data_IF_454336341463
#
_entry.id   IF_454336341463
#
_cell.length_a   1.000
_cell.length_b   1.000
_cell.length_c   1.000
_cell.angle_alpha   90.00
_cell.angle_beta   90.00
_cell.angle_gamma   90.00
#
_symmetry.space_group_name_H-M   'P 1'
#
loop_
_entity.id
_entity.type
_entity.pdbx_description
1 polymer ?
#
# COMPACT_ATOMS: atom_id res chain seq x y z
N UNK A 1 -7.41 -24.66 1.28
CA UNK A 1 -6.00 -25.95 1.80
C UNK A 1 -4.71 -25.09 0.86
N UNK A 2 -4.53 -24.46 -0.04
CA UNK A 2 -3.20 -24.14 -0.17
C UNK A 2 -2.65 -23.44 0.29
N UNK A 3 -3.84 -21.93 0.57
CA UNK A 3 -3.47 -20.94 1.23
C UNK A 3 -3.49 -20.70 2.79
N UNK A 4 -3.96 -21.81 3.12
CA UNK A 4 -3.88 -22.20 4.71
C UNK A 4 -2.30 -22.78 5.02
N UNK A 5 -1.40 -23.43 4.20
CA UNK A 5 -0.01 -23.96 4.33
C UNK A 5 0.67 -22.63 4.79
N UNK A 6 0.91 -21.84 3.66
CA UNK A 6 1.60 -20.65 3.84
C UNK A 6 1.25 -19.85 5.31
N UNK A 7 0.30 -19.51 5.80
CA UNK A 7 -0.33 -18.36 6.02
C UNK A 7 0.36 -19.23 7.64
N UNK A 8 0.74 -20.38 7.99
CA UNK A 8 1.28 -21.02 8.97
C UNK A 8 2.42 -20.73 9.43
N UNK A 9 2.91 -20.80 8.04
CA UNK A 9 4.95 -20.25 8.32
C UNK A 9 5.09 -19.40 8.69
N UNK A 10 4.48 -18.28 8.19
CA UNK A 10 4.74 -16.41 8.67
C UNK A 10 3.82 -16.08 9.26
N UNK A 11 3.36 -17.60 10.57
CA UNK A 11 2.23 -16.43 11.51
C UNK A 11 3.29 -15.60 12.49
N UNK A 12 3.05 -14.63 13.17
CA UNK A 12 3.41 -13.45 13.72
C UNK A 12 4.89 -12.93 12.49
N UNK A 13 4.82 -12.91 11.25
CA UNK A 13 5.74 -11.90 10.55
C UNK A 13 4.90 -10.86 10.66
N UNK A 14 5.52 -9.59 9.88
CA UNK A 14 4.62 -8.62 9.83
C UNK A 14 4.24 -8.81 8.58
N UNK A 15 2.89 -8.11 8.62
CA UNK A 15 2.49 -7.76 6.94
C UNK A 15 2.51 -5.38 6.79
N UNK A 16 3.04 -6.30 5.78
CA UNK A 16 3.08 -4.28 5.03
C UNK A 16 2.75 -4.30 3.85
N UNK A 17 1.89 -3.09 3.46
CA UNK A 17 1.60 -3.03 2.15
C UNK A 17 1.89 -1.80 1.35
N UNK A 18 1.99 -2.43 -0.38
CA UNK A 18 2.42 -1.17 -0.65
C UNK A 18 1.60 -0.34 -1.90
N UNK A 19 1.07 0.40 -1.89
CA UNK A 19 0.29 1.30 -2.77
C UNK A 19 1.51 1.64 -4.03
N UNK A 20 1.24 1.35 -5.00
CA UNK A 20 1.94 1.75 -6.19
C UNK A 20 1.11 2.17 -7.50
N UNK A 21 1.46 3.29 -8.13
CA UNK A 21 0.51 3.05 -9.42
C UNK A 21 1.73 3.35 -10.51
N UNK A 22 1.23 3.21 -11.84
CA UNK A 22 2.26 2.75 -12.78
C UNK A 22 1.24 3.18 -14.10
N UNK A 23 2.12 3.88 -15.66
CA UNK A 23 2.19 4.27 -16.54
C UNK A 23 1.84 3.28 -17.27
N UNK A 24 1.62 3.70 -18.73
CA UNK A 24 2.12 3.31 -19.70
C UNK A 24 3.21 3.33 -20.54
N UNK A 25 4.29 4.46 -19.99
CA UNK A 25 5.14 4.94 -20.12
C UNK A 25 6.19 4.41 -19.81
N UNK A 26 5.71 3.57 -18.50
CA UNK A 26 6.50 2.70 -17.33
C UNK A 26 6.80 3.85 -16.24
N UNK A 27 6.22 4.64 -16.04
CA UNK A 27 6.61 5.15 -15.19
C UNK A 27 6.12 5.00 -13.92
N UNK A 28 6.49 4.65 -12.71
CA UNK A 28 5.85 3.66 -11.79
C UNK A 28 6.22 4.25 -10.16
N UNK A 29 5.91 4.77 -9.54
CA UNK A 29 5.79 5.79 -7.99
C UNK A 29 4.98 4.77 -6.82
N UNK A 30 5.89 4.74 -5.74
CA UNK A 30 5.48 4.91 -4.28
C UNK A 30 4.74 5.93 -4.00
N UNK A 31 3.20 5.82 -3.70
CA UNK A 31 1.84 6.31 -2.91
C UNK A 31 2.04 6.23 -1.74
N UNK A 32 1.73 5.03 -0.76
CA UNK A 32 2.00 4.99 0.53
C UNK A 32 3.13 3.46 0.71
N UNK A 33 3.32 3.76 2.12
CA UNK A 33 3.44 2.22 2.68
C UNK A 33 2.50 2.21 4.04
N UNK A 34 1.82 0.99 4.15
CA UNK A 34 0.94 0.90 5.06
C UNK A 34 1.36 -0.63 6.37
N UNK A 35 1.40 -0.11 7.52
CA UNK A 35 1.53 -1.33 8.11
C UNK A 35 0.28 -1.63 8.73
N UNK A 36 0.23 -3.23 8.57
CA UNK A 36 -0.77 -3.68 9.77
C UNK A 36 -0.37 -4.03 10.94
N UNK A 37 -0.74 -3.40 12.32
CA UNK A 37 -0.79 -3.81 13.65
C UNK A 37 -1.03 -4.87 14.05
N UNK A 38 -2.15 -5.74 13.96
CA UNK A 38 -2.87 -6.94 13.94
C UNK A 38 -1.40 -8.16 13.19
N UNK A 39 -1.76 -8.96 14.02
CA UNK A 39 -0.90 -10.05 13.77
C UNK A 39 -1.39 -10.90 12.42
N UNK A 40 0.00 -11.29 11.68
CA UNK A 40 -0.23 -11.95 10.51
C UNK A 40 -1.74 -12.99 10.27
N UNK A 41 -2.65 -12.92 9.35
CA UNK A 41 -3.86 -13.47 9.25
C UNK A 41 -5.08 -13.14 9.73
N UNK A 42 -5.07 -11.79 10.28
CA UNK A 42 -6.45 -11.02 10.41
C UNK A 42 -5.99 -10.25 9.02
N UNK A 43 -7.43 -10.14 8.77
CA UNK A 43 -7.87 -9.67 7.36
C UNK A 43 -7.32 -8.09 7.33
N UNK A 44 -6.67 -7.59 6.83
CA UNK A 44 -6.13 -5.93 6.15
C UNK A 44 -7.07 -5.32 6.32
N UNK A 45 -8.82 -5.54 5.69
CA UNK A 45 -9.58 -4.64 6.19
C UNK A 45 -10.33 -4.42 7.43
N UNK A 46 -9.93 -5.71 8.64
CA UNK A 46 -10.14 -5.69 9.61
C UNK A 46 -9.34 -5.56 10.90
N UNK A 47 -8.12 -4.82 10.37
CA UNK A 47 -6.75 -4.29 10.97
C UNK A 47 -6.62 -2.94 11.59
N UNK A 48 -6.23 -2.67 12.50
CA UNK A 48 -5.55 -1.41 12.91
C UNK A 48 -4.17 -1.49 11.60
N UNK A 49 -4.29 -0.43 10.74
CA UNK A 49 -3.33 0.29 9.71
C UNK A 49 -2.60 1.39 9.70
N UNK A 50 -1.08 1.58 9.69
CA UNK A 50 -0.39 2.63 10.58
C UNK A 50 0.10 2.95 8.87
N UNK A 51 -0.06 4.50 8.51
CA UNK A 51 0.43 5.12 7.34
C UNK A 51 1.60 5.84 7.41
N UNK A 52 2.78 6.71 7.34
CA UNK A 52 3.77 5.36 6.36
C UNK A 52 3.51 4.31 7.63
N UNK A 53 4.82 2.91 7.35
CA UNK A 53 5.22 2.23 7.84
C UNK A 53 6.36 2.40 8.43
N UNK A 54 6.34 2.47 9.97
CA UNK A 54 7.00 2.63 11.41
C UNK A 54 8.22 1.50 11.71
N UNK A 55 8.35 0.69 11.40
CA UNK A 55 8.75 -0.34 12.16
C UNK A 55 9.81 -1.35 10.84
N UNK A 56 10.32 -0.20 9.71
CA UNK A 56 10.90 -0.78 8.77
C UNK A 56 12.20 0.27 8.52
N UNK A 57 12.99 0.02 8.54
CA UNK A 57 14.07 0.83 8.26
C UNK A 57 14.08 1.49 6.71
N UNK A 58 14.60 2.54 6.26
CA UNK A 58 15.30 3.22 4.93
C UNK A 58 15.53 2.45 3.95
N UNK A 59 16.38 1.44 3.64
CA UNK A 59 17.22 0.49 3.21
C UNK A 59 16.01 -0.98 3.05
N UNK A 60 15.77 -1.17 3.77
CA UNK A 60 14.20 -2.24 3.92
C UNK A 60 12.93 -1.85 2.86
N UNK A 61 12.53 -0.32 3.32
CA UNK A 61 11.33 0.02 2.72
C UNK A 61 12.01 0.42 0.99
N UNK A 62 13.35 0.85 1.15
CA UNK A 62 13.68 0.84 -0.12
C UNK A 62 13.88 -0.53 -1.37
N UNK A 63 13.96 -1.01 -0.86
CA UNK A 63 14.19 -2.30 -1.41
C UNK A 63 12.30 -3.14 -1.88
N UNK A 64 12.05 -2.84 -0.42
CA UNK A 64 10.48 -3.31 -0.53
C UNK A 64 9.83 -2.45 -1.61
N UNK A 65 9.63 -1.18 -1.87
CA UNK A 65 9.67 -0.68 -3.15
C UNK A 65 9.89 -1.29 -4.47
N UNK A 66 11.07 -1.26 -4.63
CA UNK A 66 11.78 -1.48 -5.58
C UNK A 66 11.56 -3.24 -6.11
N UNK A 67 11.09 -3.89 -5.29
CA UNK A 67 10.77 -5.48 -5.13
C UNK A 67 9.47 -5.07 -6.08
N UNK A 68 8.51 -4.50 -5.22
CA UNK A 68 7.54 -4.16 -5.70
C UNK A 68 7.20 -3.66 -7.27
N UNK A 69 7.68 -2.90 -7.58
CA UNK A 69 8.22 -1.61 -8.70
C UNK A 69 8.60 -2.96 -10.05
N UNK A 70 9.12 -4.12 -9.47
CA UNK A 70 9.51 -5.60 -10.50
C UNK A 70 8.40 -5.61 -10.74
N UNK A 71 7.50 -6.67 -9.54
CA UNK A 71 6.30 -7.06 -9.50
C UNK A 71 5.24 -6.86 -10.52
N UNK A 72 5.47 -4.79 -10.60
CA UNK A 72 3.91 -4.85 -11.65
C UNK A 72 4.18 -4.87 -12.41
N UNK A 73 5.80 -4.83 -12.83
CA UNK A 73 6.11 -4.79 -14.35
C UNK A 73 5.68 -6.44 -14.52
N UNK A 74 6.11 -7.20 -13.58
CA UNK A 74 6.56 -8.85 -14.30
C UNK A 74 4.96 -9.01 -14.18
N UNK A 75 3.87 -8.83 -13.79
CA UNK A 75 2.70 -8.98 -13.90
C UNK A 75 1.93 -8.20 -14.98
N UNK A 76 2.72 -7.63 -15.62
CA UNK A 76 2.01 -6.45 -16.62
C UNK A 76 0.62 -5.99 -16.81
N UNK A 77 0.84 -5.29 -15.41
CA UNK A 77 -0.01 -4.01 -15.40
C UNK A 77 0.55 -2.86 -15.28
N UNK A 78 -0.13 -2.47 -16.97
CA UNK A 78 0.56 -1.10 -17.87
C UNK A 78 -0.17 0.12 -17.56
N UNK A 79 -1.30 0.27 -16.81
CA UNK A 79 -1.92 1.40 -16.07
C UNK A 79 -2.86 1.36 -15.06
N UNK A 80 -2.25 1.87 -14.55
CA UNK A 80 -3.50 2.25 -12.83
C UNK A 80 -2.77 1.93 -11.55
N UNK A 81 -3.55 1.74 -10.87
CA UNK A 81 -3.01 1.57 -9.00
C UNK A 81 -2.68 -0.33 -8.92
N UNK A 82 -2.35 -0.23 -8.21
CA UNK A 82 -1.73 -1.93 -7.45
C UNK A 82 -1.59 -1.84 -6.12
N UNK A 83 -2.00 -2.51 -4.84
CA UNK A 83 -1.65 -3.22 -3.98
C UNK A 83 -0.80 -4.00 -3.62
N UNK A 84 0.04 -4.36 -2.91
CA UNK A 84 0.95 -5.51 -2.56
C UNK A 84 1.41 -5.71 -1.33
N UNK A 85 1.18 -6.63 -0.92
CA UNK A 85 0.86 -7.01 0.60
C UNK A 85 2.23 -8.26 0.88
N UNK A 86 3.21 -7.80 1.49
CA UNK A 86 4.05 -8.20 2.17
C UNK A 86 4.08 -9.03 3.58
N UNK A 87 4.96 -10.00 3.73
CA UNK A 87 5.73 -10.60 4.57
C UNK A 87 6.52 -10.41 5.39
N UNK A 88 6.83 -9.81 6.50
CA UNK A 88 8.56 -9.54 6.99
C UNK A 88 9.07 -10.02 8.39
N UNK A 89 9.80 -11.14 8.59
CA UNK A 89 10.09 -12.09 9.46
C UNK A 89 10.93 -10.89 10.27
N UNK A 90 10.34 -10.81 11.83
CA UNK A 90 10.88 -10.04 12.66
C UNK A 90 12.33 -10.40 12.74
N UNK A 91 12.35 -11.81 12.60
CA UNK A 91 13.81 -12.21 13.47
C UNK A 91 15.05 -11.49 13.08
N UNK A 92 14.49 -11.93 10.86
CA UNK A 92 15.96 -11.98 10.35
C UNK A 92 15.44 -10.59 9.45
N UNK A 93 14.58 -10.24 8.83
CA UNK A 93 14.02 -9.15 7.54
C UNK A 93 13.87 -9.89 6.52
N UNK A 94 14.00 -11.01 6.26
CA UNK A 94 13.12 -12.13 5.36
C UNK A 94 11.87 -11.56 4.85
N UNK A 95 12.02 -10.77 3.48
CA UNK A 95 10.47 -10.62 2.68
C UNK A 95 10.19 -11.34 2.16
N UNK A 96 8.66 -11.78 1.76
CA UNK A 96 8.47 -12.34 0.75
C UNK A 96 7.01 -11.73 0.55
N UNK A 97 6.72 -11.67 -0.81
CA UNK A 97 5.29 -11.10 -1.38
C UNK A 97 3.73 -11.87 -1.15
N UNK A 98 3.18 -12.08 -0.67
CA UNK A 98 2.35 -12.70 -0.03
C UNK A 98 1.11 -12.46 -1.16
N UNK A 99 0.75 -11.63 -1.99
CA UNK A 99 0.07 -11.23 -2.93
C UNK A 99 -0.34 -9.74 -3.27
N UNK A 100 -0.52 -9.83 -5.05
CA UNK A 100 -0.35 -8.40 -5.51
C UNK A 100 -2.14 -8.10 -5.99
N UNK A 101 -2.71 -7.21 -5.77
CA UNK A 101 -4.12 -6.72 -6.25
C UNK A 101 -3.79 -5.87 -7.54
N UNK A 102 -3.78 -6.08 -8.85
CA UNK A 102 -3.85 -5.07 -9.70
C UNK A 102 -5.23 -4.28 -10.22
N UNK A 103 -5.10 -3.59 -8.74
CA UNK A 103 -6.66 -2.62 -9.04
C UNK A 103 -6.34 -1.89 -7.82
N UNK A 104 -6.99 -0.61 -7.74
CA UNK A 104 -7.53 0.35 -6.40
C UNK A 104 -7.80 -0.40 -5.23
N UNK A 105 -7.88 -0.68 -4.14
CA UNK A 105 -8.68 -0.85 -3.20
C UNK A 105 -9.01 0.03 -1.90
N UNK A 106 -9.17 -0.70 -0.78
CA UNK A 106 -9.57 -0.32 0.37
C UNK A 106 -8.52 0.84 1.13
N UNK A 107 -7.09 -0.24 0.72
CA UNK A 107 -6.20 0.42 1.44
C UNK A 107 -5.68 1.85 0.64
N UNK A 108 -6.00 1.83 -1.22
CA UNK A 108 -5.91 3.08 -1.69
C UNK A 108 -6.58 4.00 -1.28
N UNK A 109 -7.89 4.15 -0.52
CA UNK A 109 -8.56 4.72 -0.28
C UNK A 109 -7.95 5.31 0.94
N UNK A 110 -7.41 5.03 1.93
CA UNK A 110 -6.61 5.11 3.13
C UNK A 110 -5.26 5.80 2.84
N UNK A 111 -4.58 5.41 1.78
CA UNK A 111 -3.08 6.40 1.16
C UNK A 111 -3.57 7.45 0.65
N UNK A 112 -4.92 7.47 -0.21
CA UNK A 112 -5.06 8.86 -0.75
C UNK A 112 -5.70 9.56 0.33
N UNK A 113 -6.10 9.40 1.32
CA UNK A 113 -6.72 10.60 2.36
C UNK A 113 -5.24 10.90 3.29
N UNK A 114 -4.32 9.47 3.72
CA UNK A 114 -2.60 9.91 4.08
C UNK A 114 -1.83 10.98 3.47
N UNK A 115 -1.50 10.77 2.31
CA UNK A 115 -1.27 11.15 1.42
C UNK A 115 -1.59 12.52 0.47
N UNK A 116 -2.96 12.55 0.61
CA UNK A 116 -3.57 13.73 -0.50
C UNK A 116 -3.51 13.35 -2.22
N UNK A 117 -2.63 12.33 -2.27
CA UNK A 117 -2.79 11.96 -3.88
C UNK A 117 -3.88 11.33 -4.32
N UNK A 118 -4.74 11.89 -5.31
CA UNK A 118 -5.76 10.92 -6.00
C UNK A 118 -5.92 10.09 -6.44
N UNK A 119 -5.85 8.49 -5.85
CA UNK A 119 -5.36 7.79 -6.53
C UNK A 119 -5.91 6.99 -7.81
N UNK A 120 -7.60 7.31 -7.16
CA UNK A 120 -8.89 6.81 -8.19
C UNK A 120 -8.77 7.71 -9.29
N UNK A 121 -8.65 8.67 -9.41
CA UNK A 121 -9.00 9.73 -9.98
C UNK A 121 -7.53 9.77 -11.22
N UNK A 122 -6.40 9.40 -10.88
CA UNK A 122 -5.48 9.44 -11.47
C UNK A 122 -5.16 8.21 -12.17
N UNK A 123 -5.41 6.85 -11.85
CA UNK A 123 -5.99 5.52 -12.26
C UNK A 123 -6.86 5.48 -13.20
N UNK A 124 -7.89 6.14 -13.41
CA UNK A 124 -8.26 7.10 -14.38
C UNK A 124 -8.22 7.38 -15.56
N UNK A 125 -7.49 8.22 -15.26
CA UNK A 125 -6.84 9.20 -16.15
C UNK A 125 -5.46 8.30 -17.20
N UNK A 126 -4.95 7.30 -16.16
CA UNK A 126 -4.45 6.47 -16.94
C UNK A 126 -4.93 5.58 -18.00
N UNK A 127 -5.97 4.79 -17.00
CA UNK A 127 -6.90 4.01 -18.30
C UNK A 127 -7.33 4.64 -19.15
N UNK A 128 -7.76 5.30 -19.37
CA UNK A 128 -8.13 6.53 -20.93
C UNK A 128 -6.90 7.10 -21.46
N UNK A 129 -5.53 6.85 -21.40
CA UNK A 129 -4.42 7.11 -21.78
C UNK A 129 -3.24 8.08 -21.44
N UNK A 130 -3.76 8.42 -20.51
CA UNK A 130 -2.86 9.57 -19.90
C UNK A 130 -1.93 9.09 -19.35
N UNK A 131 -0.52 9.82 -19.23
CA UNK A 131 0.96 9.47 -18.58
C UNK A 131 0.68 10.18 -17.24
N UNK A 132 2.09 9.64 -16.07
CA UNK A 132 1.89 10.33 -14.90
C UNK A 132 2.19 11.57 -15.05
N UNK A 133 3.08 11.93 -16.03
CA UNK A 133 3.94 13.74 -16.56
C UNK A 133 3.17 14.69 -17.04
N UNK A 134 2.02 14.02 -17.61
CA UNK A 134 1.08 14.73 -18.59
C UNK A 134 -0.53 15.05 -17.37
N UNK A 135 -0.24 14.48 -16.15
CA UNK A 135 -1.52 14.63 -15.31
C UNK A 135 -0.68 15.87 -13.75
N UNK A 136 -1.53 17.16 -14.05
CA UNK A 136 -1.40 17.93 -13.14
C UNK A 136 -1.88 17.50 -11.66
N UNK A 137 -0.65 17.41 -10.72
CA UNK A 137 -0.67 16.99 -9.37
C UNK A 137 -1.64 18.04 -8.64
N UNK A 138 -2.75 17.48 -7.99
CA UNK A 138 -4.07 18.35 -7.36
C UNK A 138 -3.27 18.71 -6.02
N UNK A 139 -2.47 18.04 -5.08
CA UNK A 139 -1.78 18.12 -3.76
C UNK A 139 -0.71 19.61 -4.78
N UNK A 140 -0.10 20.15 -5.45
CA UNK A 140 0.59 21.32 -5.11
C UNK A 140 -0.18 21.99 -5.98
N UNK A 141 -1.52 22.24 -6.18
CA UNK A 141 -2.25 22.91 -7.17
C UNK A 141 -1.97 23.28 -8.59
N UNK A 142 -1.24 22.02 -9.23
CA UNK A 142 -0.69 21.98 -10.54
C UNK A 142 0.54 22.26 -11.11
N UNK A 143 1.27 22.64 -9.80
CA UNK A 143 2.64 22.63 -10.31
C UNK A 143 3.81 21.86 -10.64
N UNK A 144 3.46 20.69 -9.91
CA UNK A 144 4.22 19.36 -10.43
C UNK A 144 2.93 18.67 -11.39
N UNK A 145 3.50 17.44 -11.45
CA UNK A 145 2.73 16.20 -11.83
C UNK A 145 2.34 15.09 -10.92
N UNK A 146 1.63 14.36 -11.47
CA UNK A 146 1.34 13.17 -10.61
C UNK A 146 2.49 12.08 -10.43
N UNK A 147 3.37 12.75 -11.53
CA UNK A 147 4.61 11.66 -10.78
C UNK A 147 5.25 11.73 -10.10
N UNK A 148 5.46 13.22 -8.89
CA UNK A 148 5.91 13.35 -8.17
C UNK A 148 5.33 12.47 -6.76
N UNK A 149 6.29 11.69 -6.24
CA UNK A 149 5.76 10.61 -5.24
C UNK A 149 5.56 11.79 -3.81
N UNK A 150 4.51 11.38 -3.53
CA UNK A 150 4.03 12.36 -2.21
C UNK A 150 5.05 11.59 -0.78
N UNK A 151 5.09 12.72 -0.02
CA UNK A 151 5.94 12.51 1.41
C UNK A 151 4.70 12.23 2.48
N UNK A 152 5.03 12.01 3.68
CA UNK A 152 4.14 12.41 4.65
C UNK A 152 4.98 11.99 5.99
N UNK A 153 4.84 13.76 6.24
CA UNK A 153 5.26 14.41 7.77
C UNK A 153 4.81 13.57 9.06
N UNK A 154 3.91 12.91 8.71
CA UNK A 154 3.07 13.09 10.23
C UNK A 154 2.18 11.10 10.06
N UNK A 155 1.87 10.28 10.76
CA UNK A 155 1.62 9.73 11.33
C UNK A 155 -0.36 9.27 11.25
N UNK A 156 -0.66 8.71 10.21
CA UNK A 156 -2.09 8.18 9.82
C UNK A 156 -2.31 6.48 10.37
N UNK A 157 -3.73 6.80 11.34
CA UNK A 157 -4.38 5.95 11.90
C UNK A 157 -5.40 4.91 11.54
N UNK A 158 -5.72 4.00 10.83
CA UNK A 158 -6.88 3.30 10.82
C UNK A 158 -7.58 2.66 11.60
N UNK A 159 -8.69 2.78 12.33
CA UNK A 159 -8.99 2.01 13.03
C UNK A 159 -10.45 1.47 12.83
N UNK A 160 -10.41 -0.40 11.98
CA UNK A 160 -12.01 -0.65 11.74
C UNK A 160 -12.73 -0.56 12.65
N UNK A 161 -13.78 -0.58 11.93
CA UNK A 161 -15.54 -0.68 12.74
C UNK A 161 -15.77 -1.48 13.56
N UNK A 162 -14.57 -2.78 13.21
CA UNK A 162 -14.77 -4.08 14.02
C UNK A 162 -14.28 -3.40 15.71
N UNK A 163 -13.30 -2.77 15.61
CA UNK A 163 -12.44 -2.52 16.57
C UNK A 163 -13.29 -1.64 17.42
N UNK A 164 -14.02 -0.89 17.00
CA UNK A 164 -14.79 0.00 17.61
C UNK A 164 -16.16 -0.90 18.58
N UNK A 165 -16.76 -1.61 18.00
CA UNK A 165 -18.02 -2.93 18.25
C UNK A 165 -17.41 -3.34 19.67
N UNK A 166 -15.46 -3.91 18.91
CA UNK A 166 -15.16 -4.91 20.70
C UNK A 166 -14.53 -3.88 21.50
N UNK A 167 -14.37 -2.90 21.73
CA UNK A 167 -13.86 -2.00 23.01
C UNK A 167 -15.25 -1.04 23.40
N UNK A 168 -16.22 -0.75 22.51
CA UNK A 168 -17.36 -0.27 23.19
C UNK A 168 -18.21 -0.68 24.49
N UNK A 169 -18.20 -2.23 24.38
CA UNK A 169 -19.05 -2.95 25.23
C UNK A 169 -18.23 -3.49 26.59
N UNK A 170 -16.96 -3.30 26.80
CA UNK A 170 -15.82 -3.22 27.41
C UNK A 170 -15.75 -2.16 29.09
N UNK A 171 -16.60 -1.43 28.65
CA UNK A 171 -17.71 -0.47 29.57
C UNK A 171 -18.55 -0.94 30.80
N UNK A 172 -18.74 -2.35 30.84
CA UNK A 172 -19.83 -2.47 31.29
C UNK A 172 -19.46 -2.94 32.89
#
# INVERSE_FOLDING_TARGET
AASDVYKRQILGWKEIELELIRDSADNCIAIATIENVDAMGVHTGDSVTVAPVLTMTEPEVTAMIEQGKAIIREVGVKTGGCNIQFAINPKDGRMITIEMNPRVSRSSALASKATGYPIAKVATLLAIGYTLDEIPNDMTGGETTALAEPALDYVIVKMPVSYTHLTLPTNR
#
